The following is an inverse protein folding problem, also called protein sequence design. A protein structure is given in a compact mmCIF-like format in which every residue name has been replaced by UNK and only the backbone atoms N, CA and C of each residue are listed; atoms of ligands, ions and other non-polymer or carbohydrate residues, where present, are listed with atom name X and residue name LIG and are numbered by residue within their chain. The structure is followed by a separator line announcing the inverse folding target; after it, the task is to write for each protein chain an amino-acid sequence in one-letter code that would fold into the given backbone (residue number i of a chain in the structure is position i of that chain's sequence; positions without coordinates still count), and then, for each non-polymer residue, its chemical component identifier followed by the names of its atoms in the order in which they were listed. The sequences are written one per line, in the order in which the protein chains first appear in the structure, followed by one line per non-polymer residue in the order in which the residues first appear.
data_IF_147623727562
#
_entry.id   IF_147623727562
#
_cell.length_a   1.000
_cell.length_b   1.000
_cell.length_c   1.000
_cell.angle_alpha   90.00
_cell.angle_beta   90.00
_cell.angle_gamma   90.00
#
_symmetry.space_group_name_H-M   'P 1'
#
loop_
_entity.id
_entity.type
_entity.pdbx_description
1 polymer ?
#
# COMPACT_ATOMS: atom_id res chain seq x y z
N UNK A 1 -39.81 15.88 -49.21
CA UNK A 1 -40.10 14.78 -48.50
C UNK A 1 -39.07 14.00 -48.29
N UNK A 2 -38.01 13.93 -49.60
CA UNK A 2 -36.90 12.68 -49.38
C UNK A 2 -35.55 13.06 -48.31
N UNK A 3 -35.12 14.53 -48.46
CA UNK A 3 -34.48 14.92 -47.77
C UNK A 3 -34.29 15.01 -46.18
N UNK A 4 -35.47 15.43 -45.68
CA UNK A 4 -35.94 14.88 -44.32
C UNK A 4 -35.57 13.28 -43.79
N UNK A 5 -36.56 12.51 -44.40
CA UNK A 5 -35.79 11.34 -44.14
C UNK A 5 -34.70 10.66 -44.16
N UNK A 6 -33.55 10.98 -44.95
CA UNK A 6 -32.06 10.99 -45.08
C UNK A 6 -31.72 11.28 -44.20
N UNK A 7 -31.79 12.48 -43.21
CA UNK A 7 -31.49 13.27 -42.58
C UNK A 7 -31.67 12.48 -40.99
N UNK A 8 -33.41 11.87 -40.76
CA UNK A 8 -33.46 11.26 -40.20
C UNK A 8 -33.00 9.75 -39.85
N UNK A 9 -32.47 9.33 -41.20
CA UNK A 9 -31.86 7.68 -40.74
C UNK A 9 -30.31 8.03 -40.45
N UNK A 10 -29.68 9.49 -40.98
CA UNK A 10 -28.50 9.50 -40.35
C UNK A 10 -28.15 9.55 -39.04
N UNK A 11 -29.11 10.23 -38.38
CA UNK A 11 -28.93 10.60 -36.52
C UNK A 11 -29.24 9.36 -36.19
N UNK A 12 -29.94 8.22 -36.51
CA UNK A 12 -30.08 6.88 -35.95
C UNK A 12 -29.15 6.48 -35.67
N UNK A 13 -28.26 6.59 -36.71
CA UNK A 13 -26.80 5.65 -36.65
C UNK A 13 -25.70 6.25 -35.79
N UNK A 14 -25.71 7.66 -35.06
CA UNK A 14 -24.80 8.03 -34.72
C UNK A 14 -25.19 7.78 -32.67
N UNK A 15 -26.74 7.65 -32.46
CA UNK A 15 -27.30 7.13 -31.13
C UNK A 15 -26.87 5.92 -30.92
N UNK A 16 -26.55 4.97 -31.67
CA UNK A 16 -25.77 3.31 -31.40
C UNK A 16 -24.65 3.16 -31.16
N UNK A 17 -23.46 4.29 -31.66
CA UNK A 17 -22.29 3.89 -30.70
C UNK A 17 -22.32 3.90 -29.38
N UNK A 18 -22.25 2.60 -28.69
CA UNK A 18 -22.03 2.27 -27.20
C UNK A 18 -20.75 3.06 -27.06
N UNK A 19 -20.79 4.04 -26.53
CA UNK A 19 -19.52 4.61 -25.35
C UNK A 19 -19.00 3.20 -24.55
N UNK A 20 -18.09 2.74 -24.98
CA UNK A 20 -17.53 1.70 -24.34
C UNK A 20 -16.47 2.27 -23.54
N UNK A 21 -16.96 2.27 -22.15
CA UNK A 21 -16.16 3.24 -21.23
C UNK A 21 -14.97 1.52 -20.88
N UNK A 22 -13.88 1.92 -21.61
CA UNK A 22 -12.78 0.67 -21.33
C UNK A 22 -12.51 0.91 -19.92
N UNK A 23 -13.69 -0.49 -18.89
CA UNK A 23 -13.44 -0.38 -17.83
C UNK A 23 -12.04 -0.98 -17.70
N UNK A 24 -11.01 -0.23 -16.85
CA UNK A 24 -9.57 -0.58 -16.91
C UNK A 24 -9.18 -1.70 -15.93
N UNK A 25 -9.50 -2.96 -17.05
CA UNK A 25 -9.51 -4.73 -16.40
C UNK A 25 -8.07 -4.16 -15.61
N UNK A 26 -8.21 -5.03 -14.36
CA UNK A 26 -7.43 -5.34 -12.95
C UNK A 26 -6.06 -6.39 -14.01
N UNK A 27 -5.40 -6.00 -14.94
CA UNK A 27 -4.40 -6.58 -15.38
C UNK A 27 -3.85 -5.20 -16.36
N UNK A 28 -2.49 -5.55 -16.76
CA UNK A 28 -1.76 -4.57 -17.42
C UNK A 28 -1.60 -5.31 -18.83
N UNK A 29 -2.17 -4.34 -19.99
CA UNK A 29 -2.29 -5.24 -20.71
C UNK A 29 -0.82 -4.43 -22.21
N UNK A 30 -0.68 -5.45 -22.33
CA UNK A 30 0.64 -5.17 -23.23
C UNK A 30 -0.12 -5.37 -25.22
N UNK A 31 -0.24 -4.44 -25.73
CA UNK A 31 -0.56 -4.29 -27.00
C UNK A 31 0.58 -4.22 -28.20
N UNK A 32 0.51 -5.59 -29.56
CA UNK A 32 1.17 -5.32 -30.15
C UNK A 32 0.79 -4.79 -31.40
N UNK A 33 1.36 -3.26 -32.24
CA UNK A 33 1.07 -3.30 -33.43
C UNK A 33 2.10 -3.25 -34.48
N UNK A 34 1.97 -4.15 -35.76
CA UNK A 34 2.76 -4.58 -36.79
C UNK A 34 3.74 -5.41 -36.15
N UNK A 35 3.85 -6.49 -35.06
CA UNK A 35 4.85 -7.14 -34.40
C UNK A 35 5.82 -6.13 -33.23
N UNK A 36 5.53 -4.91 -33.41
CA UNK A 36 6.10 -4.47 -32.48
C UNK A 36 5.55 -4.47 -30.71
N UNK A 37 6.06 -4.32 -29.68
CA UNK A 37 5.54 -4.27 -28.30
C UNK A 37 5.49 -2.60 -28.30
N UNK A 38 4.22 -1.83 -28.05
CA UNK A 38 4.16 -0.82 -27.65
C UNK A 38 3.79 -0.82 -25.74
N UNK A 39 5.00 0.13 -25.62
CA UNK A 39 4.61 -0.29 -23.64
C UNK A 39 3.46 0.65 -23.54
N UNK A 40 3.34 -0.03 -22.43
CA UNK A 40 2.18 0.95 -21.70
C UNK A 40 2.51 1.70 -20.57
N UNK A 41 3.28 3.01 -20.90
CA UNK A 41 3.46 3.37 -19.61
C UNK A 41 3.00 4.15 -18.71
N UNK A 42 1.52 3.93 -18.70
CA UNK A 42 0.49 3.92 -17.67
C UNK A 42 0.26 3.09 -16.27
N UNK A 43 0.20 1.89 -17.01
CA UNK A 43 0.54 0.78 -16.25
C UNK A 43 1.76 0.36 -15.42
N UNK A 44 3.02 0.83 -16.14
CA UNK A 44 4.37 1.06 -15.80
C UNK A 44 4.43 1.57 -14.76
N UNK A 45 4.08 3.16 -14.77
CA UNK A 45 3.97 3.90 -13.55
C UNK A 45 3.07 3.65 -12.27
N UNK A 46 2.28 2.99 -12.59
CA UNK A 46 1.02 2.45 -11.31
C UNK A 46 2.26 1.17 -10.99
N UNK A 47 2.88 0.45 -11.53
CA UNK A 47 3.41 -0.95 -11.15
C UNK A 47 4.43 -0.84 -10.22
N UNK A 48 5.36 0.82 -10.46
CA UNK A 48 6.49 1.52 -9.81
C UNK A 48 6.00 2.37 -8.76
N UNK A 49 4.92 2.44 -8.41
CA UNK A 49 4.26 2.90 -7.35
C UNK A 49 3.83 4.05 -7.26
N UNK A 50 3.77 5.11 -8.43
CA UNK A 50 3.02 6.38 -9.00
C UNK A 50 1.80 6.31 -9.04
N UNK A 51 1.01 5.27 -8.31
CA UNK A 51 -0.37 5.71 -7.91
C UNK A 51 -0.91 6.15 -6.31
N UNK A 52 -1.43 7.28 -7.06
CA UNK A 52 -1.68 8.77 -5.11
C UNK A 52 -1.79 7.61 -4.68
N UNK A 53 -2.85 6.70 -4.63
CA UNK A 53 -3.20 5.64 -3.25
C UNK A 53 -2.39 5.72 -2.57
N UNK A 54 -1.58 4.64 -3.41
CA UNK A 54 -0.57 4.23 -2.58
C UNK A 54 0.85 5.18 -1.95
N UNK A 55 1.18 6.29 -2.16
CA UNK A 55 1.75 7.70 -2.22
C UNK A 55 0.90 7.61 -1.15
N UNK A 56 -0.54 8.09 -0.79
CA UNK A 56 -1.01 8.39 0.27
C UNK A 56 -0.99 7.19 1.68
N UNK A 57 -0.92 6.16 1.32
CA UNK A 57 -1.00 4.66 2.29
C UNK A 57 0.35 5.14 2.29
N UNK A 58 1.55 5.05 1.89
CA UNK A 58 2.63 5.28 2.36
C UNK A 58 3.14 6.21 3.37
N UNK A 59 2.71 7.17 2.66
CA UNK A 59 2.55 8.64 4.00
C UNK A 59 2.12 8.08 4.74
N UNK A 60 0.47 7.30 5.32
CA UNK A 60 -0.20 7.32 6.36
C UNK A 60 0.77 6.26 7.68
N UNK A 61 1.60 5.46 6.49
CA UNK A 61 2.41 4.40 7.32
C UNK A 61 3.59 5.27 7.92
N UNK A 62 3.91 6.51 7.11
CA UNK A 62 5.07 6.61 7.94
C UNK A 62 5.03 7.90 8.89
N UNK A 63 3.47 8.57 8.64
CA UNK A 63 2.87 9.40 10.00
C UNK A 63 2.87 8.17 11.23
N UNK A 64 2.04 7.17 10.86
CA UNK A 64 1.57 5.98 12.04
C UNK A 64 2.53 5.57 12.45
N UNK A 65 4.20 5.48 11.80
CA UNK A 65 5.49 5.13 12.50
C UNK A 65 6.28 5.85 13.39
N UNK A 66 5.80 7.30 13.23
CA UNK A 66 6.30 8.34 14.18
C UNK A 66 5.43 8.90 15.01
N UNK A 67 5.40 7.56 16.00
CA UNK A 67 5.08 7.63 17.49
C UNK A 67 5.94 8.80 18.13
N UNK A 68 4.94 9.62 19.18
CA UNK A 68 6.22 10.72 19.82
C UNK A 68 6.44 9.96 21.18
N UNK A 69 7.47 10.65 21.74
CA UNK A 69 8.82 9.97 22.45
C UNK A 69 7.68 9.81 23.61
N UNK A 70 6.92 10.48 24.00
CA UNK A 70 6.01 10.53 25.95
C UNK A 70 5.05 9.20 25.25
N UNK A 71 4.70 8.93 24.16
CA UNK A 71 3.97 7.38 23.86
C UNK A 71 4.44 6.21 23.18
N UNK A 72 5.62 6.41 23.12
CA UNK A 72 6.75 5.14 22.97
C UNK A 72 6.28 4.07 23.93
N UNK A 73 6.52 2.76 23.74
CA UNK A 73 6.38 2.40 24.78
C UNK A 73 8.10 2.25 25.34
N UNK A 74 8.51 1.99 26.65
CA UNK A 74 9.69 1.54 27.29
C UNK A 74 10.99 1.05 26.80
N UNK A 75 10.46 -0.53 26.00
CA UNK A 75 11.36 -1.02 25.24
C UNK A 75 11.74 0.21 24.14
N UNK A 76 11.05 0.61 23.54
CA UNK A 76 11.60 1.48 22.46
C UNK A 76 12.36 2.53 22.05
N UNK A 77 12.31 2.87 23.60
CA UNK A 77 13.07 4.17 24.21
C UNK A 77 14.47 4.04 24.80
N UNK A 78 14.91 2.54 25.26
CA UNK A 78 16.05 2.65 26.12
C UNK A 78 15.56 2.19 27.28
N UNK A 79 14.86 2.53 28.10
CA UNK A 79 14.32 2.67 29.13
C UNK A 79 14.22 0.95 30.26
N UNK A 80 14.51 0.67 30.82
CA UNK A 80 14.11 -0.07 31.95
C UNK A 80 13.02 -0.98 31.82
N UNK A 81 12.62 -2.33 31.71
CA UNK A 81 11.58 -3.13 31.17
C UNK A 81 11.40 -3.77 32.58
N UNK A 82 9.91 -4.30 32.90
CA UNK A 82 10.16 -5.52 33.72
C UNK A 82 10.63 -6.75 33.07
N UNK A 83 10.18 -7.23 31.89
CA UNK A 83 11.51 -8.46 31.20
C UNK A 83 13.03 -8.00 31.18
N UNK A 84 13.34 -6.73 30.65
CA UNK A 84 15.10 -6.55 31.17
C UNK A 84 15.34 -7.13 32.54
N UNK A 85 14.46 -6.27 33.85
CA UNK A 85 14.86 -6.78 34.88
C UNK A 85 14.68 -8.25 35.30
N UNK A 86 13.45 -8.49 34.54
CA UNK A 86 13.53 -10.43 35.11
C UNK A 86 14.77 -11.55 34.31
N UNK A 87 15.13 -10.85 33.43
CA UNK A 87 16.46 -11.42 32.69
C UNK A 87 18.06 -11.37 33.48
N UNK A 88 17.84 -9.98 34.05
CA UNK A 88 18.81 -9.67 34.95
C UNK A 88 18.65 -10.35 35.98
N UNK A 89 17.82 -10.73 36.93
CA UNK A 89 17.32 -11.21 37.93
C UNK A 89 16.91 -12.41 37.93
N UNK A 90 16.62 -13.39 36.98
CA UNK A 90 16.34 -14.98 36.70
C UNK A 90 15.29 -14.71 37.95
N UNK A 91 15.18 -15.80 38.63
CA UNK A 91 14.60 -16.62 39.71
C UNK A 91 14.34 -15.61 40.86
N UNK A 92 14.95 -14.80 40.76
CA UNK A 92 14.77 -14.19 41.97
C UNK A 92 14.22 -12.75 41.58
N UNK A 93 13.79 -12.20 40.85
CA UNK A 93 12.91 -11.17 40.38
C UNK A 93 11.52 -11.17 41.34
N UNK A 94 11.84 -9.94 41.75
CA UNK A 94 10.14 -9.76 42.42
C UNK A 94 10.70 -10.25 44.39
N UNK A 95 11.26 -11.39 44.41
CA UNK A 95 11.47 -11.71 45.78
C UNK A 95 13.03 -11.55 46.42
N UNK A 96 14.07 -11.19 45.70
CA UNK A 96 15.06 -10.33 46.40
C UNK A 96 15.69 -9.37 45.22
N UNK A 97 16.95 -8.60 45.79
CA UNK A 97 17.43 -7.69 45.41
C UNK A 97 18.99 -7.97 44.83
N UNK A 98 18.86 -9.29 44.84
CA UNK A 98 20.25 -10.02 44.18
C UNK A 98 20.14 -11.21 43.06
N UNK A 99 20.64 -10.86 42.01
CA UNK A 99 20.49 -11.68 40.68
C UNK A 99 20.87 -13.16 41.20
N UNK A 100 20.13 -14.24 40.04
CA UNK A 100 20.86 -15.27 40.68
C UNK A 100 21.86 -15.59 40.07
N UNK A 101 22.88 -15.99 40.72
CA UNK A 101 24.10 -16.55 40.48
C UNK A 101 24.35 -18.35 41.01
N UNK A 102 24.54 -18.78 39.62
CA UNK A 102 24.79 -19.96 39.79
C UNK A 102 26.37 -20.71 40.75
N UNK A 103 26.36 -20.92 41.81
CA UNK A 103 27.30 -21.65 42.41
C UNK A 103 28.37 -21.73 41.59
N UNK A 104 29.73 -21.23 42.46
CA UNK A 104 31.01 -21.59 41.61
C UNK A 104 30.97 -23.08 41.63
N UNK A 105 32.09 -23.57 40.60
CA UNK A 105 32.32 -24.84 40.20
C UNK A 105 33.51 -25.41 41.65
#
# INVERSE_FOLDING_TARGET
MNQLWNLAAGMLLIAGLPLAQAEDASGCVEVSVAGYKAPDYNCLSQQMGNNPDGAAAAQKNREAMNVPIDKRPPNQVGLATPAATGTRMGNTFGTSVKPQRPPAP
#
